data_IF_756694944861
#
_entry.id   IF_756694944861
#
_cell.length_a   1.000
_cell.length_b   1.000
_cell.length_c   1.000
_cell.angle_alpha   90.00
_cell.angle_beta   90.00
_cell.angle_gamma   90.00
#
_symmetry.space_group_name_H-M   'P 1'
#
loop_
_entity.id
_entity.type
_entity.pdbx_description
1 polymer ?
#
# COMPACT_ATOMS: atom_id res chain seq x y z
N UNK A 1 -7.46 -26.21 19.23
CA UNK A 1 -7.69 -24.79 20.27
C UNK A 1 -6.81 -24.29 20.55
N UNK A 2 -5.52 -23.23 20.29
CA UNK A 2 -4.67 -22.29 20.28
C UNK A 2 -5.12 -21.66 19.21
N UNK A 3 -6.04 -21.90 18.19
CA UNK A 3 -5.53 -21.30 16.88
C UNK A 3 -6.49 -19.20 16.74
N UNK A 4 -7.64 -19.90 17.56
CA UNK A 4 -8.42 -18.93 17.63
C UNK A 4 -8.10 -17.64 18.67
N UNK A 5 -7.60 -17.88 19.43
CA UNK A 5 -6.81 -16.39 20.26
C UNK A 5 -5.91 -15.83 20.06
N UNK A 6 -5.04 -16.75 19.04
CA UNK A 6 -4.21 -15.98 18.22
C UNK A 6 -4.55 -14.84 17.25
N UNK A 7 -5.15 -15.36 16.64
CA UNK A 7 -6.06 -14.70 15.68
C UNK A 7 -6.87 -13.50 16.11
N UNK A 8 -7.34 -13.28 17.38
CA UNK A 8 -7.90 -12.59 17.91
C UNK A 8 -6.76 -11.29 18.26
N UNK A 9 -5.90 -11.91 19.06
CA UNK A 9 -4.58 -10.95 19.70
C UNK A 9 -4.17 -10.52 18.53
N UNK A 10 -3.91 -10.81 17.64
CA UNK A 10 -3.53 -10.57 15.93
C UNK A 10 -4.19 -9.23 15.71
N UNK A 11 -5.25 -9.44 15.92
CA UNK A 11 -5.94 -8.15 15.15
C UNK A 11 -6.38 -7.08 16.86
N UNK A 12 -6.43 -7.52 17.68
CA UNK A 12 -6.29 -6.55 18.45
C UNK A 12 -4.80 -5.79 18.44
N UNK A 13 -4.23 -6.37 17.82
CA UNK A 13 -2.38 -5.93 18.22
C UNK A 13 -2.22 -4.99 17.00
N UNK A 14 -3.08 -5.03 15.65
CA UNK A 14 -3.29 -4.22 15.04
C UNK A 14 -3.95 -2.85 15.32
N UNK A 15 -4.66 -2.69 15.84
CA UNK A 15 -5.10 -1.23 16.67
C UNK A 15 -4.68 -0.70 17.49
N UNK A 16 -3.74 -1.31 18.18
CA UNK A 16 -3.08 -1.20 19.45
C UNK A 16 -1.79 -0.62 18.99
N UNK A 17 -1.18 -1.27 17.73
CA UNK A 17 -0.14 -0.53 17.64
C UNK A 17 1.11 -1.23 18.50
N UNK A 18 0.62 -2.63 18.46
CA UNK A 18 1.84 -3.78 19.37
C UNK A 18 1.55 -5.00 18.54
N UNK A 19 2.13 -4.84 17.00
CA UNK A 19 2.29 -5.86 16.08
C UNK A 19 3.89 -5.91 16.63
N UNK A 20 5.15 -5.21 16.42
CA UNK A 20 5.90 -5.62 16.97
C UNK A 20 6.27 -6.38 18.13
N UNK A 21 5.23 -6.56 19.50
CA UNK A 21 5.42 -7.15 20.27
C UNK A 21 4.86 -8.70 19.77
N UNK A 22 3.62 -8.91 19.08
CA UNK A 22 3.18 -9.95 18.23
C UNK A 22 4.27 -10.84 17.62
N UNK A 23 5.15 -10.18 16.49
CA UNK A 23 6.09 -10.84 15.42
C UNK A 23 6.92 -11.81 15.86
N UNK A 24 7.66 -11.48 17.19
CA UNK A 24 8.12 -12.50 17.78
C UNK A 24 7.41 -13.85 18.28
N UNK A 25 6.28 -13.94 18.68
CA UNK A 25 5.48 -15.09 18.72
C UNK A 25 5.08 -15.74 17.42
N UNK A 26 4.86 -14.65 16.19
CA UNK A 26 4.34 -15.66 15.24
C UNK A 26 6.26 -16.16 14.19
N UNK A 27 6.83 -15.60 14.28
CA UNK A 27 8.53 -16.11 14.17
C UNK A 27 8.50 -17.60 14.80
N UNK A 28 8.36 -17.82 16.24
CA UNK A 28 8.47 -18.85 17.08
C UNK A 28 7.39 -19.91 16.64
N UNK A 29 6.32 -19.46 16.05
CA UNK A 29 5.44 -20.09 15.35
C UNK A 29 5.52 -20.76 14.12
N UNK A 30 6.21 -20.11 13.15
CA UNK A 30 6.55 -20.59 12.25
C UNK A 30 7.88 -21.20 12.14
N UNK A 31 8.65 -21.10 12.97
CA UNK A 31 10.04 -21.78 13.31
C UNK A 31 9.67 -23.16 13.65
N UNK A 32 9.56 -22.90 14.50
CA UNK A 32 8.53 -24.80 15.26
C UNK A 32 7.40 -25.71 14.30
N UNK A 33 7.07 -24.91 13.45
CA UNK A 33 6.09 -25.53 12.39
C UNK A 33 7.27 -25.54 10.94
N UNK A 34 8.45 -25.05 11.15
CA UNK A 34 9.49 -25.51 9.89
C UNK A 34 10.09 -27.14 10.55
N UNK A 35 9.77 -27.10 11.57
CA UNK A 35 10.87 -27.97 12.31
C UNK A 35 10.04 -29.55 11.92
N UNK A 36 8.40 -29.14 12.29
CA UNK A 36 7.69 -30.11 11.94
C UNK A 36 7.38 -30.84 9.95
N UNK A 37 7.66 -32.15 9.87
CA UNK A 37 7.73 -32.20 8.40
C UNK A 37 6.01 -32.37 7.66
N UNK A 38 5.17 -32.10 8.74
CA UNK A 38 3.75 -32.13 8.37
C UNK A 38 3.04 -31.46 9.11
N UNK A 39 3.17 -29.86 9.79
CA UNK A 39 2.29 -28.97 10.15
C UNK A 39 1.46 -28.77 9.28
N UNK A 40 -0.17 -28.67 9.69
CA UNK A 40 -1.00 -28.34 8.62
C UNK A 40 -1.08 -27.24 8.65
N UNK A 41 -0.99 -26.32 9.34
CA UNK A 41 -0.95 -25.29 9.77
C UNK A 41 0.34 -23.87 9.40
N UNK A 42 1.51 -24.56 8.97
CA UNK A 42 2.89 -23.84 8.08
C UNK A 42 2.27 -23.02 7.07
N UNK A 43 1.20 -22.92 6.41
CA UNK A 43 1.02 -21.78 5.23
C UNK A 43 0.28 -20.55 6.26
N UNK A 44 -0.64 -20.88 7.61
CA UNK A 44 -1.29 -20.20 8.08
C UNK A 44 -0.04 -19.24 9.15
N UNK A 45 0.74 -19.85 9.39
CA UNK A 45 1.83 -18.72 10.08
C UNK A 45 2.49 -17.92 9.10
N UNK A 46 3.09 -18.26 8.04
CA UNK A 46 4.15 -17.67 7.03
C UNK A 46 2.78 -16.06 6.47
N UNK A 47 1.81 -16.72 6.72
CA UNK A 47 0.48 -15.67 6.00
C UNK A 47 0.44 -14.57 7.19
N UNK A 48 0.24 -14.74 8.48
CA UNK A 48 0.21 -14.44 9.54
C UNK A 48 1.15 -13.08 9.75
N UNK A 49 2.47 -13.89 9.34
CA UNK A 49 3.97 -12.85 9.00
C UNK A 49 3.33 -11.77 8.22
N UNK A 50 3.21 -12.35 6.86
CA UNK A 50 3.53 -11.56 6.09
C UNK A 50 2.01 -10.29 6.09
N UNK A 51 1.20 -10.70 6.72
CA UNK A 51 0.00 -9.71 7.19
C UNK A 51 0.30 -8.78 7.91
N UNK A 52 1.12 -8.91 9.11
CA UNK A 52 1.77 -8.20 10.12
C UNK A 52 2.42 -7.09 9.63
N UNK A 53 3.41 -7.71 8.57
CA UNK A 53 4.64 -6.88 8.08
C UNK A 53 3.94 -6.16 6.82
N UNK A 54 2.57 -6.53 6.13
CA UNK A 54 1.46 -5.39 5.41
C UNK A 54 1.01 -4.63 6.01
N UNK A 55 0.45 -5.06 7.35
CA UNK A 55 -0.02 -3.90 8.29
C UNK A 55 0.57 -2.97 8.76
N UNK A 56 2.17 -3.10 8.92
CA UNK A 56 3.26 -2.13 9.54
C UNK A 56 4.15 -1.58 8.55
N UNK A 57 3.48 -1.73 6.82
CA UNK A 57 3.81 -1.24 5.70
C UNK A 57 5.56 -1.54 5.19
N UNK A 58 5.95 -3.28 5.81
CA UNK A 58 7.19 -3.06 5.67
C UNK A 58 6.67 -4.22 3.87
N UNK A 59 6.36 -3.73 2.71
CA UNK A 59 6.65 -4.54 2.02
C UNK A 59 7.04 -5.08 1.56
N UNK A 60 8.61 -5.50 1.29
CA UNK A 60 9.60 -5.62 1.37
C UNK A 60 9.48 -7.39 2.00
N UNK A 61 8.95 -7.02 3.02
CA UNK A 61 8.91 -8.12 3.71
C UNK A 61 7.67 -8.84 3.75
N UNK A 62 6.77 -7.87 3.49
CA UNK A 62 5.23 -8.81 3.21
C UNK A 62 4.73 -9.15 2.49
N UNK A 63 5.67 -9.10 0.86
CA UNK A 63 5.53 -9.59 -0.36
C UNK A 63 6.06 -10.82 -0.35
N UNK A 64 7.26 -11.64 -0.03
CA UNK A 64 7.63 -12.95 -0.37
C UNK A 64 6.95 -13.97 0.41
N UNK A 65 6.44 -13.61 1.71
CA UNK A 65 6.28 -14.20 2.79
C UNK A 65 4.41 -14.54 2.10
N UNK A 66 4.09 -13.67 2.02
CA UNK A 66 2.70 -13.86 1.56
C UNK A 66 2.23 -14.42 -0.09
N UNK A 67 3.33 -14.56 -0.70
CA UNK A 67 3.62 -15.32 -1.90
C UNK A 67 3.90 -17.00 -1.72
N UNK A 68 4.96 -16.98 -0.67
CA UNK A 68 5.24 -18.55 0.23
C UNK A 68 3.80 -18.62 0.90
N UNK A 69 3.58 -17.91 1.37
CA UNK A 69 1.95 -18.98 2.50
C UNK A 69 1.04 -18.93 1.34
N UNK A 70 1.03 -18.93 -0.21
CA UNK A 70 -0.33 -18.66 -1.11
C UNK A 70 0.29 -19.97 -1.62
N UNK A 71 1.47 -19.88 -1.91
CA UNK A 71 1.40 -21.68 -2.63
C UNK A 71 1.75 -22.89 -1.38
N UNK A 72 1.88 -22.33 -0.32
CA UNK A 72 1.78 -23.66 0.71
C UNK A 72 0.12 -23.56 1.09
N UNK A 73 -0.69 -22.94 0.76
CA UNK A 73 -1.99 -22.76 1.00
C UNK A 73 -2.70 -23.57 0.11
N UNK A 74 -2.22 -23.52 -1.07
CA UNK A 74 -3.12 -24.01 -2.13
C UNK A 74 -3.00 -25.24 -2.21
N UNK A 75 -2.43 -26.00 -1.69
CA UNK A 75 -1.83 -27.46 -1.33
C UNK A 75 -2.70 -27.85 -0.19
N UNK A 76 -2.76 -27.48 1.37
CA UNK A 76 -3.35 -27.40 2.27
C UNK A 76 -3.66 -26.30 2.71
N UNK A 77 -5.21 -26.18 3.31
CA UNK A 77 -5.70 -24.86 3.95
C UNK A 77 -6.80 -25.08 4.82
N UNK A 78 -6.27 -25.51 6.31
CA UNK A 78 -6.83 -25.61 7.16
C UNK A 78 -7.34 -24.40 7.64
N UNK A 79 -8.83 -24.24 8.00
CA UNK A 79 -9.18 -23.08 8.26
C UNK A 79 -9.72 -21.97 7.22
N UNK A 80 -9.33 -22.57 5.95
CA UNK A 80 -9.86 -21.82 4.59
C UNK A 80 -9.78 -20.37 4.53
N UNK A 81 -8.37 -20.24 5.09
CA UNK A 81 -7.76 -18.87 4.86
C UNK A 81 -6.77 -18.32 3.62
N UNK A 82 -6.66 -18.81 2.80
CA UNK A 82 -6.29 -18.82 1.40
C UNK A 82 -6.68 -17.39 0.84
N UNK A 83 -8.10 -17.06 0.73
CA UNK A 83 -8.91 -16.17 0.34
C UNK A 83 -8.22 -15.09 1.31
N UNK A 84 -7.79 -15.20 2.42
CA UNK A 84 -7.64 -14.06 3.58
C UNK A 84 -6.02 -13.91 3.00
N UNK A 85 -5.33 -14.61 2.67
CA UNK A 85 -4.08 -14.35 2.19
C UNK A 85 -3.23 -14.08 0.73
N UNK A 86 -4.57 -14.04 -0.34
CA UNK A 86 -4.60 -13.56 -1.66
C UNK A 86 -5.07 -12.25 -1.48
N UNK A 87 -6.04 -11.75 -0.78
CA UNK A 87 -6.93 -10.64 -0.22
C UNK A 87 -5.15 -9.89 0.35
N UNK A 88 -4.82 -9.95 0.82
CA UNK A 88 -3.53 -9.07 1.48
C UNK A 88 -2.27 -9.27 0.95
N UNK A 89 -2.19 -10.86 -0.02
CA UNK A 89 -1.33 -10.25 -1.51
C UNK A 89 -1.53 -9.43 -2.52
N UNK A 90 -2.73 -9.15 -2.67
CA UNK A 90 -3.58 -8.07 -3.48
C UNK A 90 -3.23 -6.93 -3.05
N UNK A 91 -3.55 -6.28 -1.91
CA UNK A 91 -3.07 -5.38 -1.28
C UNK A 91 -1.89 -4.66 -1.53
N UNK A 92 -1.04 -5.85 -0.83
CA UNK A 92 0.66 -5.76 -1.08
C UNK A 92 1.17 -5.57 -2.58
N UNK A 93 0.48 -6.11 -3.33
CA UNK A 93 1.08 -5.83 -5.03
C UNK A 93 0.56 -4.75 -5.32
N UNK A 94 -0.51 -4.40 -4.50
CA UNK A 94 -1.27 -3.01 -5.30
C UNK A 94 -0.40 -1.69 -4.70
N UNK A 95 -0.41 -1.68 -3.51
CA UNK A 95 0.34 -0.74 -2.93
C UNK A 95 2.02 -0.64 -3.20
N UNK A 96 2.79 -2.02 -3.80
CA UNK A 96 4.00 -1.47 -4.87
C UNK A 96 3.71 -1.02 -6.34
N UNK A 97 2.35 -1.19 -6.84
CA UNK A 97 2.05 -0.69 -8.23
C UNK A 97 1.86 -1.55 -9.17
N UNK A 98 2.29 -2.52 -8.63
CA UNK A 98 1.90 -4.39 -9.29
C UNK A 98 0.95 -4.67 -9.75
N UNK A 99 -0.30 -3.89 -10.74
CA UNK A 99 -1.20 -3.88 -11.10
C UNK A 99 -1.60 -5.43 -11.67
N UNK A 100 -0.97 -6.34 -12.76
CA UNK A 100 -1.15 -7.19 -12.74
C UNK A 100 -0.98 -8.83 -11.64
N UNK A 101 0.29 -8.50 -10.93
CA UNK A 101 -0.22 -9.67 -9.56
C UNK A 101 -1.60 -9.30 -8.75
N UNK A 102 -1.80 -8.08 -8.57
CA UNK A 102 -2.64 -7.90 -7.36
C UNK A 102 -3.84 -7.96 -8.59
N UNK A 103 -4.19 -8.12 -9.53
CA UNK A 103 -5.21 -8.58 -10.45
C UNK A 103 -5.10 -9.91 -10.12
N UNK A 104 -4.19 -10.73 -10.23
CA UNK A 104 -3.76 -12.43 -10.46
C UNK A 104 -4.76 -12.82 -9.15
N UNK A 105 -4.04 -11.98 -8.55
CA UNK A 105 -4.06 -12.44 -6.59
C UNK A 105 -5.77 -12.31 -6.26
N UNK A 106 -6.37 -11.10 -6.88
CA UNK A 106 -7.80 -11.05 -6.46
C UNK A 106 -8.33 -12.11 -7.20
N UNK A 107 -8.20 -11.61 -8.66
CA UNK A 107 -9.12 -13.15 -9.69
C UNK A 107 -8.89 -14.75 -8.90
N UNK A 108 -8.04 -14.95 -8.03
CA UNK A 108 -8.17 -16.04 -7.78
C UNK A 108 -8.94 -16.38 -5.82
N UNK A 109 -8.59 -15.27 -5.34
CA UNK A 109 -9.35 -14.73 -4.60
C UNK A 109 -10.59 -14.65 -4.27
N UNK A 110 -11.36 -14.19 -5.41
CA UNK A 110 -12.89 -14.46 -5.83
C UNK A 110 -13.31 -16.00 -6.42
N UNK A 111 -12.62 -17.10 -6.77
CA UNK A 111 -12.73 -18.42 -6.84
C UNK A 111 -12.66 -18.71 -5.95
N UNK A 112 -11.80 -18.68 -4.75
CA UNK A 112 -11.74 -19.75 -3.46
C UNK A 112 -12.39 -19.25 -2.19
N UNK A 113 -12.87 -17.92 -2.37
CA UNK A 113 -13.31 -17.26 -1.35
C UNK A 113 -14.94 -18.17 -1.25
N UNK A 114 -14.84 -18.49 0.13
CA UNK A 114 -16.31 -19.55 0.71
C UNK A 114 -17.11 -17.77 1.64
N UNK A 115 -18.79 -17.65 1.39
CA UNK A 115 -19.61 -16.71 2.05
C UNK A 115 -19.74 -16.95 3.20
N UNK A 116 -18.90 -17.90 3.96
CA UNK A 116 -19.24 -18.30 5.42
C UNK A 116 -18.00 -17.58 6.22
N UNK A 117 -17.02 -16.82 5.32
CA UNK A 117 -16.05 -16.48 6.03
C UNK A 117 -16.02 -14.86 6.35
N UNK A 118 -17.50 -14.29 6.75
CA UNK A 118 -17.49 -12.84 6.73
C UNK A 118 -16.65 -11.64 7.08
N UNK A 119 -15.50 -12.43 8.37
CA UNK A 119 -14.69 -11.81 8.75
C UNK A 119 -13.22 -11.08 8.22
N UNK A 120 -13.25 -11.71 6.82
CA UNK A 120 -12.63 -11.02 6.06
C UNK A 120 -12.97 -10.55 4.82
N UNK A 121 -14.58 -10.36 4.29
CA UNK A 121 -14.98 -9.17 3.59
C UNK A 121 -14.48 -8.38 3.30
N UNK A 122 -13.56 -6.85 3.95
CA UNK A 122 -13.00 -6.42 4.24
C UNK A 122 -11.72 -6.37 3.72
N UNK A 123 -11.22 -7.19 4.25
CA UNK A 123 -9.82 -7.60 3.35
C UNK A 123 -9.87 -7.63 1.54
N UNK A 124 -11.06 -8.43 1.58
CA UNK A 124 -11.35 -8.72 0.52
C UNK A 124 -11.59 -7.24 -0.81
N UNK A 125 -12.64 -6.49 -0.09
CA UNK A 125 -12.98 -5.44 -0.83
C UNK A 125 -11.66 -4.56 -1.02
N UNK A 126 -10.97 -4.56 0.15
CA UNK A 126 -9.48 -3.65 0.18
C UNK A 126 -8.42 -4.37 -0.49
N UNK A 127 -8.39 -5.59 -1.15
CA UNK A 127 -7.40 -5.94 -1.62
C UNK A 127 -7.41 -5.84 -3.35
N UNK A 128 -8.97 -6.27 -3.51
CA UNK A 128 -9.62 -5.03 -4.88
C UNK A 128 -9.34 -4.07 -5.02
N UNK A 129 -9.69 -3.23 -3.74
CA UNK A 129 -9.55 -1.60 -4.12
C UNK A 129 -8.20 -1.13 -4.58
N UNK A 130 -7.09 -1.72 -3.47
CA UNK A 130 -5.71 -1.52 -4.26
C UNK A 130 -5.30 -2.15 -5.66
N UNK A 131 -6.04 -3.47 -5.63
CA UNK A 131 -5.43 -3.85 -7.04
C UNK A 131 -6.54 -2.92 -8.10
N UNK A 132 -7.30 -2.66 -8.19
CA UNK A 132 -7.84 -0.92 -9.11
C UNK A 132 -6.94 0.31 -8.91
N UNK A 133 -6.86 0.65 -8.24
CA UNK A 133 -5.86 1.43 -7.85
C UNK A 133 -4.20 1.21 -8.47
N UNK A 134 -3.62 0.36 -8.44
CA UNK A 134 -2.73 0.08 -9.20
C UNK A 134 -2.59 0.08 -10.45
N UNK A 135 -4.21 -0.53 -10.95
CA UNK A 135 -4.77 -0.54 -12.65
C UNK A 135 -4.96 1.10 -13.26
N UNK A 136 -4.55 1.76 -12.40
CA UNK A 136 -5.17 3.47 -12.30
C UNK A 136 -6.55 3.63 -12.16
N UNK A 137 -7.08 3.10 -11.60
CA UNK A 137 -8.79 2.92 -11.09
C UNK A 137 -9.10 3.46 -10.08
N UNK A 138 -8.12 4.77 -9.60
CA UNK A 138 -8.46 5.30 -8.11
C UNK A 138 -9.62 5.84 -7.76
N UNK A 139 -10.94 5.64 -8.74
CA UNK A 139 -12.53 5.99 -8.41
C UNK A 139 -12.67 4.53 -7.77
N UNK A 140 -12.64 3.45 -8.86
CA UNK A 140 -13.43 2.54 -8.41
C UNK A 140 -12.90 1.66 -7.82
N UNK A 141 -11.37 1.70 -7.30
CA UNK A 141 -10.79 1.51 -5.54
C UNK A 141 -11.61 1.89 -4.25
N UNK A 142 -11.38 3.54 -4.37
CA UNK A 142 -11.91 4.68 -3.46
C UNK A 142 -13.86 4.16 -2.93
N UNK A 143 -13.85 3.95 -4.03
CA UNK A 143 -15.60 3.67 -3.46
C UNK A 143 -15.63 2.14 -3.19
N UNK A 144 -14.85 1.23 -3.56
CA UNK A 144 -15.28 -0.38 -2.54
C UNK A 144 -14.54 -0.04 -1.71
N UNK A 145 -13.59 0.59 -1.66
CA UNK A 145 -12.88 0.70 0.26
C UNK A 145 -14.17 1.46 1.02
N UNK A 146 -14.61 2.59 0.40
CA UNK A 146 -15.56 3.26 1.41
C UNK A 146 -17.22 2.09 1.69
N UNK A 147 -17.30 1.58 0.59
CA UNK A 147 -18.50 1.02 0.60
C UNK A 147 -18.29 -0.60 1.61
N UNK A 148 -17.36 -0.93 1.68
CA UNK A 148 -16.42 -1.81 2.66
C UNK A 148 -16.54 -1.28 3.92
N UNK A 149 -16.35 0.09 4.34
CA UNK A 149 -16.37 0.69 5.45
C UNK A 149 -17.80 1.15 5.93
N UNK A 150 -18.33 1.23 4.86
CA UNK A 150 -19.98 1.63 5.58
C UNK A 150 -20.94 0.56 5.99
N UNK A 151 -20.87 -0.44 5.21
CA UNK A 151 -21.27 -2.25 5.49
C UNK A 151 -20.56 -2.63 7.10
N UNK A 152 -19.17 -2.10 7.24
CA UNK A 152 -18.80 -2.21 8.71
C UNK A 152 -19.11 -1.86 9.55
N UNK A 153 -19.28 0.14 9.47
CA UNK A 153 -20.08 0.91 10.28
C UNK A 153 -21.68 0.37 10.66
N UNK A 154 -22.20 -0.22 10.10
CA UNK A 154 -23.56 -0.56 10.38
C UNK A 154 -23.72 -2.17 11.20
N UNK A 155 -22.61 -2.34 10.51
CA UNK A 155 -22.50 -4.22 11.53
C UNK A 155 -22.07 -3.41 13.56
N UNK A 156 -21.78 -2.74 13.69
CA UNK A 156 -20.47 -1.96 14.60
C UNK A 156 -19.23 -2.22 15.11
N UNK A 157 -18.61 -2.48 13.95
CA UNK A 157 -17.25 -2.52 13.53
C UNK A 157 -16.26 -1.17 13.16
N UNK A 158 -16.69 -0.55 14.00
CA UNK A 158 -16.26 0.76 14.25
C UNK A 158 -14.42 0.97 13.80
N UNK A 159 -13.78 0.30 14.78
CA UNK A 159 -12.17 0.32 14.30
C UNK A 159 -11.59 0.02 12.97
N UNK A 160 -12.35 -1.33 12.32
CA UNK A 160 -12.04 -1.59 11.04
C UNK A 160 -12.61 -1.14 9.87
N UNK A 161 -14.07 -0.30 10.61
CA UNK A 161 -14.57 0.81 9.04
C UNK A 161 -13.48 2.06 9.26
N UNK A 162 -12.88 2.93 10.26
CA UNK A 162 -11.77 3.84 10.22
C UNK A 162 -10.84 3.26 9.05
N UNK A 163 -10.13 2.40 9.29
CA UNK A 163 -9.01 1.48 8.83
C UNK A 163 -9.92 1.68 7.21
N UNK A 164 -11.06 1.22 6.53
CA UNK A 164 -10.98 1.03 5.24
C UNK A 164 -11.51 2.18 4.77
N UNK A 165 -12.10 3.30 5.71
CA UNK A 165 -11.99 4.75 5.17
C UNK A 165 -10.01 5.34 4.84
N UNK A 166 -9.89 4.82 5.58
CA UNK A 166 -8.16 5.69 5.57
C UNK A 166 -7.40 4.95 4.16
N UNK A 167 -7.93 3.58 3.93
CA UNK A 167 -7.48 3.21 2.45
C UNK A 167 -7.95 3.68 1.65
N UNK A 168 -9.29 4.11 1.44
CA UNK A 168 -10.53 4.74 0.49
C UNK A 168 -9.34 6.41 0.53
N UNK A 169 -8.89 6.49 1.57
CA UNK A 169 -8.12 8.24 1.67
C UNK A 169 -7.10 8.11 0.98
N UNK A 170 -6.08 7.11 1.28
CA UNK A 170 -4.71 6.79 0.36
C UNK A 170 -4.87 6.63 -1.09
N UNK A 171 -5.71 5.76 -1.33
CA UNK A 171 -6.52 5.68 -2.60
C UNK A 171 -6.58 6.72 -3.66
N UNK A 172 -7.23 7.79 -2.90
CA UNK A 172 -7.42 9.00 -3.73
C UNK A 172 -9.06 9.10 -3.41
N UNK A 173 -9.57 9.13 -2.16
CA UNK A 173 -10.78 9.36 -2.22
C UNK A 173 -10.56 10.77 -1.70
N UNK A 174 -11.89 11.84 -1.51
CA UNK A 174 -11.12 13.46 -1.51
C UNK A 174 -11.88 13.31 0.09
N UNK A 175 -10.62 13.59 0.58
CA UNK A 175 -10.46 13.48 2.21
C UNK A 175 -12.08 13.84 2.86
N UNK A 176 -12.23 15.31 2.36
CA UNK A 176 -13.52 15.89 3.06
C UNK A 176 -14.77 15.21 3.00
N UNK A 177 -14.87 14.14 1.69
CA UNK A 177 -16.15 13.79 1.54
C UNK A 177 -16.20 12.25 2.57
N UNK A 178 -15.10 11.91 2.96
CA UNK A 178 -14.69 10.74 4.35
C UNK A 178 -15.39 11.41 5.74
N UNK A 179 -15.36 12.74 5.85
CA UNK A 179 -15.39 13.19 7.68
C UNK A 179 -16.42 12.75 8.28
N UNK A 180 -17.69 12.74 7.45
CA UNK A 180 -19.15 12.34 8.37
C UNK A 180 -18.48 10.73 8.53
N UNK A 181 -18.37 10.10 7.64
CA UNK A 181 -18.35 8.75 8.17
C UNK A 181 -17.30 8.12 9.42
N UNK A 182 -16.07 9.02 8.97
CA UNK A 182 -14.70 8.85 10.60
C UNK A 182 -15.26 9.39 11.56
N UNK A 183 -16.31 10.73 11.80
CA UNK A 183 -16.61 11.04 12.77
C UNK A 183 -17.69 10.29 13.34
N UNK A 184 -18.33 9.32 12.23
CA UNK A 184 -19.40 8.12 12.98
C UNK A 184 -18.78 7.15 13.77
N UNK A 185 -17.60 6.97 12.99
CA UNK A 185 -16.90 5.77 13.72
C UNK A 185 -15.82 5.80 14.63
N UNK A 186 -15.09 6.66 14.58
CA UNK A 186 -14.10 7.18 15.63
C UNK A 186 -14.31 7.60 16.58
N UNK A 187 -16.43 7.88 17.08
CA UNK A 187 -16.50 7.93 18.64
C UNK A 187 -16.57 6.87 19.38
N UNK A 188 -16.33 5.84 18.49
CA UNK A 188 -16.44 4.42 19.02
C UNK A 188 -15.25 3.71 19.11
N UNK A 189 -14.95 4.40 18.00
CA UNK A 189 -13.06 2.90 17.98
C UNK A 189 -11.93 3.51 18.92
N UNK A 190 -11.49 2.27 19.59
CA UNK A 190 -10.28 2.48 20.55
C UNK A 190 -8.79 1.90 20.00
N UNK A 191 -7.67 2.86 20.63
CA UNK A 191 -6.79 2.30 19.84
C UNK A 191 -5.73 3.31 19.29
N UNK A 192 -4.46 3.63 19.43
CA UNK A 192 -3.66 5.04 18.99
C UNK A 192 -3.57 5.07 17.47
N UNK A 193 -3.87 3.81 16.85
CA UNK A 193 -3.39 3.95 15.30
C UNK A 193 -4.79 3.97 14.61
N UNK A 194 -5.86 3.68 15.08
CA UNK A 194 -7.04 4.23 14.32
C UNK A 194 -7.41 5.95 14.94
N UNK A 195 -7.11 6.23 15.46
CA UNK A 195 -6.96 7.41 16.44
C UNK A 195 -6.17 8.69 14.97
N UNK A 196 -4.92 7.47 14.77
CA UNK A 196 -4.03 8.65 14.29
C UNK A 196 -4.32 8.33 12.52
N UNK A 197 -5.08 7.53 11.93
CA UNK A 197 -5.79 7.21 10.47
C UNK A 197 -6.93 8.04 10.28
N UNK A 198 -7.83 8.56 11.82
CA UNK A 198 -8.78 9.29 11.45
C UNK A 198 -7.83 11.10 11.74
N UNK A 199 -7.46 11.18 12.58
CA UNK A 199 -6.33 12.26 12.04
C UNK A 199 -6.15 12.64 10.69
N UNK A 200 -5.24 11.66 10.26
CA UNK A 200 -4.52 11.65 8.73
C UNK A 200 -5.82 12.18 7.74
N UNK A 201 -7.14 11.64 7.70
CA UNK A 201 -8.17 12.00 7.09
C UNK A 201 -8.56 13.69 7.20
N UNK A 202 -8.56 14.06 8.66
CA UNK A 202 -8.92 15.49 8.72
C UNK A 202 -8.00 16.18 8.27
N UNK A 203 -6.42 15.79 8.54
CA UNK A 203 -5.33 16.78 8.55
C UNK A 203 -4.85 16.84 6.46
N UNK A 204 -5.72 15.51 5.88
CA UNK A 204 -5.79 15.85 4.36
C UNK A 204 -6.96 16.73 3.60
N UNK A 205 -8.08 16.37 4.62
CA UNK A 205 -9.39 17.29 4.73
C UNK A 205 -9.22 18.50 4.38
N UNK A 206 -8.56 19.14 5.47
CA UNK A 206 -7.90 20.54 5.61
C UNK A 206 -6.64 21.04 5.29
N UNK A 207 -5.92 20.14 4.89
CA UNK A 207 -4.51 20.95 4.06
C UNK A 207 -3.84 21.21 5.19
N UNK A 208 -3.87 20.73 5.88
CA UNK A 208 -2.79 21.31 7.22
C UNK A 208 -1.66 20.44 7.35
N UNK A 209 -0.61 20.95 6.64
CA UNK A 209 1.01 20.29 6.63
C UNK A 209 1.34 19.82 7.92
N UNK A 210 1.03 20.86 9.17
CA UNK A 210 1.79 20.46 10.75
C UNK A 210 1.07 19.81 11.09
N UNK A 211 0.08 19.44 10.82
CA UNK A 211 -0.98 18.26 11.41
C UNK A 211 -0.56 17.07 10.37
N UNK A 212 -0.37 17.19 9.66
CA UNK A 212 0.01 15.67 8.44
C UNK A 212 1.68 15.84 9.24
N UNK A 213 2.90 16.41 9.43
CA UNK A 213 3.56 15.74 10.38
C UNK A 213 3.45 15.61 11.16
N UNK A 214 2.85 16.29 12.46
CA UNK A 214 2.43 15.51 13.44
C UNK A 214 1.65 14.00 13.56
N UNK A 215 1.03 13.59 12.67
CA UNK A 215 0.26 11.71 12.09
C UNK A 215 1.87 11.64 11.86
N UNK A 216 2.23 11.71 10.96
CA UNK A 216 3.93 11.15 10.44
C UNK A 216 4.32 10.69 11.39
N UNK A 217 4.68 11.43 12.61
CA UNK A 217 5.81 11.01 13.79
C UNK A 217 4.66 9.66 14.52
N UNK A 218 3.41 10.48 14.44
CA UNK A 218 2.63 9.63 15.16
C UNK A 218 2.86 8.04 14.82
N UNK A 219 2.66 7.85 13.56
CA UNK A 219 2.65 6.63 12.95
C UNK A 219 4.08 6.19 13.05
N UNK A 220 4.95 6.97 13.05
CA UNK A 220 6.24 6.38 13.33
C UNK A 220 6.41 5.88 14.67
N UNK A 221 6.51 6.29 15.70
CA UNK A 221 6.34 5.98 16.85
C UNK A 221 5.56 4.62 17.34
N UNK A 222 4.81 4.24 16.55
CA UNK A 222 3.76 2.98 16.16
C UNK A 222 4.53 2.00 15.23
N UNK A 223 5.58 2.13 14.65
CA UNK A 223 6.02 1.02 13.53
C UNK A 223 5.37 1.27 12.22
N UNK A 224 5.05 2.05 12.28
CA UNK A 224 4.14 1.97 10.80
C UNK A 224 4.77 2.83 9.72
N UNK A 225 5.75 2.75 9.78
CA UNK A 225 6.76 3.34 8.65
C UNK A 225 5.95 4.02 7.18
N UNK A 226 5.21 3.10 6.66
CA UNK A 226 4.41 3.43 5.14
C UNK A 226 3.58 4.32 5.17
N UNK A 227 2.95 4.61 6.54
CA UNK A 227 1.68 5.68 7.13
C UNK A 227 2.63 6.33 7.26
N UNK A 228 3.44 6.67 8.31
CA UNK A 228 4.36 7.79 8.58
C UNK A 228 5.12 8.41 7.18
N UNK A 229 5.51 7.78 6.21
CA UNK A 229 6.07 8.01 5.10
C UNK A 229 4.86 8.63 4.04
N UNK A 230 3.51 8.37 4.06
CA UNK A 230 2.54 9.07 3.04
C UNK A 230 2.09 10.51 3.73
N UNK A 231 1.97 9.85 5.02
CA UNK A 231 1.48 11.44 5.87
C UNK A 231 2.70 12.87 5.34
N UNK A 232 4.21 12.35 5.22
CA UNK A 232 4.85 13.54 5.18
C UNK A 232 5.23 13.41 3.99
N UNK A 233 4.89 12.82 2.65
CA UNK A 233 4.78 12.65 1.43
C UNK A 233 3.82 13.44 1.31
N UNK A 234 2.63 13.91 2.03
CA UNK A 234 1.35 14.80 1.78
C UNK A 234 1.32 16.05 2.62
N UNK A 235 2.23 16.30 3.24
CA UNK A 235 2.92 17.50 3.74
C UNK A 235 4.05 18.24 3.06
N UNK A 236 4.33 17.31 1.96
CA UNK A 236 5.83 17.99 1.22
C UNK A 236 4.80 18.23 -0.25
N UNK A 237 3.74 17.86 -0.67
CA UNK A 237 2.93 18.10 -1.63
C UNK A 237 2.08 19.35 -1.61
N UNK A 238 1.64 19.46 -0.41
CA UNK A 238 1.32 20.71 -0.16
C UNK A 238 2.41 22.15 0.46
N UNK A 239 3.37 21.91 0.93
CA UNK A 239 4.36 22.48 0.92
C UNK A 239 4.79 23.05 -0.64
N UNK A 240 5.10 22.27 -1.12
CA UNK A 240 5.78 22.35 -2.68
C UNK A 240 4.38 23.41 -3.33
N UNK A 241 2.75 23.10 -3.67
CA UNK A 241 2.05 23.64 -3.85
C UNK A 241 1.96 24.91 -3.50
N UNK A 242 2.48 25.36 -2.14
CA UNK A 242 2.70 27.05 -1.22
C UNK A 242 4.21 27.51 -1.53
N UNK A 243 5.07 26.78 -2.54
CA UNK A 243 6.16 27.46 -2.60
C UNK A 243 7.24 27.51 -1.24
N UNK A 244 6.86 26.89 -0.61
CA UNK A 244 7.24 26.20 0.62
C UNK A 244 8.93 25.56 0.27
N UNK A 245 9.72 25.78 -0.26
CA UNK A 245 10.81 25.28 -0.15
C UNK A 245 11.64 24.66 0.61
N UNK A 246 11.96 25.22 2.38
CA UNK A 246 12.68 24.61 3.08
C UNK A 246 11.76 23.73 3.82
N UNK A 247 10.25 23.84 4.43
CA UNK A 247 9.43 22.45 4.87
C UNK A 247 8.98 21.34 3.56
N UNK A 248 9.12 21.74 2.33
CA UNK A 248 9.04 20.87 1.36
C UNK A 248 10.25 19.90 1.53
N UNK A 249 11.38 19.97 1.53
CA UNK A 249 12.46 19.56 1.74
C UNK A 249 12.54 18.78 3.15
N UNK A 250 12.41 19.12 4.05
CA UNK A 250 12.37 18.79 5.95
C UNK A 250 11.56 17.42 5.38
N UNK A 251 10.20 17.96 5.05
CA UNK A 251 8.87 16.64 4.54
C UNK A 251 9.43 15.77 4.21
N UNK A 252 9.74 15.95 2.90
CA UNK A 252 10.61 14.83 1.93
C UNK A 252 11.66 13.79 2.27
N UNK A 253 12.58 14.79 3.00
CA UNK A 253 13.67 14.03 3.93
C UNK A 253 13.08 12.77 4.36
N UNK A 254 11.81 13.25 5.74
CA UNK A 254 11.33 12.68 6.67
C UNK A 254 10.90 11.31 6.01
N UNK A 255 9.86 11.61 4.76
CA UNK A 255 9.13 10.85 4.26
C UNK A 255 9.99 9.87 3.48
N UNK A 256 11.52 9.89 2.96
CA UNK A 256 12.30 9.17 2.57
C UNK A 256 12.74 8.38 3.22
N UNK A 257 13.54 8.80 4.62
CA UNK A 257 13.73 7.85 5.73
C UNK A 257 12.99 6.80 6.14
N UNK A 258 11.45 6.86 6.07
CA UNK A 258 10.80 5.90 6.72
C UNK A 258 10.70 5.17 5.73
N UNK A 259 10.14 5.51 4.12
CA UNK A 259 10.28 4.91 2.72
C UNK A 259 11.15 3.79 2.98
N UNK A 260 12.50 3.85 3.04
CA UNK A 260 13.13 3.02 3.52
C UNK A 260 13.52 1.91 4.04
N UNK A 261 12.56 1.69 4.81
CA UNK A 261 12.43 0.89 5.86
C UNK A 261 10.84 -0.45 4.94
N UNK A 262 10.32 0.33 4.07
CA UNK A 262 8.96 0.12 3.37
C UNK A 262 9.34 -1.33 2.14
N UNK A 263 10.43 -1.14 1.55
CA UNK A 263 10.75 -1.42 0.61
C UNK A 263 10.28 -0.74 -0.81
N UNK A 264 9.59 -1.67 -1.43
CA UNK A 264 9.21 -1.11 -3.09
C UNK A 264 8.05 -0.62 -2.73
N UNK A 265 7.45 0.75 -2.11
CA UNK A 265 6.22 1.20 -1.70
C UNK A 265 6.26 2.18 -3.09
N UNK A 266 4.81 1.95 -3.31
CA UNK A 266 4.27 3.01 -4.69
C UNK A 266 2.72 3.61 -4.57
N UNK A 267 2.52 3.68 -3.26
CA UNK A 267 0.70 4.24 -2.70
C UNK A 267 0.45 5.48 -3.70
N UNK A 268 -0.53 6.02 -3.70
CA UNK A 268 -0.70 7.14 -4.30
C UNK A 268 -0.46 8.31 -3.65
N UNK A 269 -0.05 8.14 -2.75
CA UNK A 269 -0.07 9.59 -1.94
C UNK A 269 1.51 9.70 -1.58
N UNK A 270 2.12 8.66 -2.41
CA UNK A 270 3.75 8.86 -2.62
C UNK A 270 3.89 8.63 -3.98
N UNK A 271 3.45 8.42 -4.90
CA UNK A 271 3.75 7.93 -6.27
C UNK A 271 4.46 9.67 -6.88
N UNK A 272 4.13 10.63 -6.29
CA UNK A 272 4.18 12.08 -7.24
C UNK A 272 5.62 12.39 -6.59
N UNK A 273 6.00 12.01 -5.26
CA UNK A 273 7.63 11.75 -4.64
C UNK A 273 8.59 10.76 -5.04
N UNK A 274 7.88 9.54 -5.22
CA UNK A 274 8.56 8.92 -6.17
C UNK A 274 8.83 8.83 -7.26
N UNK A 275 8.34 9.11 -8.48
CA UNK A 275 8.59 9.96 -9.51
C UNK A 275 9.27 11.41 -9.69
N UNK A 276 9.26 12.30 -8.60
CA UNK A 276 10.48 12.95 -8.41
C UNK A 276 11.67 12.95 -8.36
N UNK A 277 11.74 11.85 -7.18
CA UNK A 277 12.96 10.85 -6.41
C UNK A 277 14.01 10.28 -8.11
N UNK A 278 12.49 9.42 -9.10
CA UNK A 278 13.12 8.95 -10.27
C UNK A 278 13.98 9.52 -10.82
N UNK A 279 13.21 11.04 -11.14
CA UNK A 279 13.60 11.73 -12.20
C UNK A 279 15.00 12.29 -11.53
N UNK A 280 15.24 12.46 -10.36
CA UNK A 280 16.47 12.90 -9.80
C UNK A 280 17.99 11.68 -10.27
N UNK A 281 17.35 10.45 -10.59
CA UNK A 281 18.67 10.07 -10.72
C UNK A 281 18.79 9.75 -12.30
N UNK A 282 17.96 10.20 -12.91
CA UNK A 282 18.25 10.24 -14.55
C UNK A 282 18.93 11.31 -14.79
N UNK A 283 19.66 11.14 -16.11
CA UNK A 283 20.49 12.34 -16.63
C UNK A 283 19.69 13.38 -17.09
N UNK A 284 19.78 14.59 -17.52
CA UNK A 284 18.85 15.36 -18.02
C UNK A 284 17.96 14.94 -19.72
N UNK A 285 19.15 13.81 -20.30
CA UNK A 285 18.92 13.63 -21.62
C UNK A 285 17.64 12.33 -21.47
N UNK A 286 18.20 11.48 -20.55
CA UNK A 286 17.56 10.74 -19.90
C UNK A 286 16.19 10.98 -19.41
N UNK A 287 15.85 11.88 -18.38
CA UNK A 287 14.82 12.91 -18.18
C UNK A 287 13.77 13.12 -19.14
N UNK A 288 14.53 13.87 -20.54
CA UNK A 288 13.44 14.31 -21.50
C UNK A 288 13.12 13.36 -22.48
N UNK A 289 13.39 12.12 -22.68
CA UNK A 289 13.36 10.84 -22.86
C UNK A 289 12.04 9.77 -22.15
N UNK A 290 12.58 9.58 -20.97
CA UNK A 290 11.29 9.99 -19.94
C UNK A 290 9.93 9.80 -19.78
N UNK A 291 10.49 11.23 -20.01
CA UNK A 291 9.18 12.27 -19.82
C UNK A 291 8.00 12.32 -21.50
N UNK A 292 8.81 12.26 -22.66
CA UNK A 292 8.13 11.91 -23.36
C UNK A 292 7.36 10.26 -23.50
N UNK A 293 8.55 9.34 -22.92
CA UNK A 293 7.92 8.02 -23.29
C UNK A 293 6.76 7.38 -22.18
N UNK A 294 6.88 8.38 -20.99
CA UNK A 294 5.63 8.07 -20.31
C UNK A 294 4.08 8.86 -20.91
N UNK A 295 4.50 9.83 -21.03
CA UNK A 295 3.48 10.73 -22.25
C UNK A 295 2.59 9.91 -23.55
N UNK A 296 3.61 8.80 -23.77
CA UNK A 296 3.24 7.68 -25.38
C UNK A 296 3.20 8.37 -26.12
N UNK A 297 4.56 9.36 -26.65
CA UNK A 297 5.54 10.22 -27.79
C UNK A 297 5.75 8.85 -28.09
N UNK A 298 5.53 8.49 -29.64
CA UNK A 298 6.41 7.39 -30.00
C UNK A 298 8.09 7.63 -30.26
N UNK A 299 8.69 6.65 -30.29
CA UNK A 299 10.34 6.50 -30.62
C UNK A 299 10.80 7.03 -31.75
N UNK A 300 10.00 6.85 -33.01
CA UNK A 300 9.77 8.19 -34.39
C UNK A 300 9.59 9.59 -33.92
N UNK A 301 8.73 9.79 -33.22
CA UNK A 301 8.22 11.05 -33.17
C UNK A 301 9.45 11.44 -32.38
N UNK A 302 10.21 10.93 -31.14
CA UNK A 302 10.86 11.20 -29.82
C UNK A 302 11.90 11.69 -30.90
N UNK A 303 12.68 10.63 -32.01
CA UNK A 303 14.16 10.84 -32.56
C UNK A 303 13.64 12.16 -33.75
N UNK A 304 12.57 12.57 -34.31
CA UNK A 304 12.44 13.32 -34.98
C UNK A 304 12.66 14.82 -33.69
N UNK A 305 12.20 15.00 -32.78
CA UNK A 305 11.75 16.30 -31.73
C UNK A 305 13.32 16.15 -31.37
N UNK A 306 14.24 14.90 -31.03
CA UNK A 306 15.22 14.97 -30.55
C UNK A 306 16.83 15.33 -31.05
N UNK A 307 16.68 15.39 -32.70
CA UNK A 307 17.87 15.33 -33.74
C UNK A 307 18.60 13.98 -32.99
N UNK A 308 17.95 13.13 -32.88
CA UNK A 308 18.70 11.53 -32.83
C UNK A 308 18.08 10.08 -34.00
N UNK A 309 18.90 9.29 -33.83
CA UNK A 309 18.20 7.92 -34.21
C UNK A 309 17.31 7.61 -33.75
N UNK A 310 16.32 6.72 -34.47
CA UNK A 310 15.34 5.90 -33.46
C UNK A 310 16.57 4.79 -32.08
N UNK A 311 17.21 4.26 -32.97
CA UNK A 311 18.25 3.47 -32.07
C UNK A 311 18.80 4.32 -30.90
N UNK A 312 18.93 5.21 -31.14
CA UNK A 312 19.19 6.04 -30.12
C UNK A 312 18.41 6.16 -28.80
N UNK A 313 17.24 6.33 -29.26
CA UNK A 313 15.97 6.75 -28.30
C UNK A 313 16.11 5.44 -27.67
N UNK A 314 15.89 4.18 -28.71
CA UNK A 314 15.56 2.92 -28.18
C UNK A 314 16.62 2.71 -26.97
N UNK A 315 18.30 3.41 -26.82
CA UNK A 315 19.23 2.74 -26.18
C UNK A 315 18.80 3.72 -24.79
N UNK A 316 18.24 4.83 -25.00
CA UNK A 316 18.16 6.02 -23.86
C UNK A 316 16.74 5.29 -22.58
N UNK A 317 15.87 4.73 -23.57
CA UNK A 317 14.52 4.42 -22.69
C UNK A 317 14.80 2.97 -22.13
N UNK A 318 15.85 1.88 -22.89
CA UNK A 318 16.50 0.49 -21.86
C UNK A 318 17.20 1.05 -20.82
N UNK A 319 18.11 2.38 -20.78
CA UNK A 319 18.60 3.19 -20.26
C UNK A 319 17.94 2.95 -18.92
N UNK A 320 17.44 3.78 -19.08
CA UNK A 320 16.01 4.68 -18.38
C UNK A 320 15.20 3.13 -17.35
N UNK A 321 14.74 2.43 -18.15
CA UNK A 321 14.41 1.29 -17.58
C UNK A 321 15.24 0.37 -16.36
N UNK A 322 16.31 0.22 -17.22
CA UNK A 322 17.45 -0.20 -16.20
C UNK A 322 17.96 0.53 -15.15
N UNK A 323 17.95 1.54 -15.01
CA UNK A 323 18.47 2.41 -14.20
C UNK A 323 17.07 3.09 -12.82
N UNK A 324 15.91 2.59 -13.59
CA UNK A 324 14.52 2.71 -12.69
C UNK A 324 14.03 1.24 -12.30
N UNK A 325 14.32 0.08 -13.01
CA UNK A 325 13.94 -1.29 -11.96
C UNK A 325 13.02 -1.23 -13.03
N UNK A 326 12.25 -0.45 -14.09
CA UNK A 326 11.08 -0.93 -14.59
C UNK A 326 11.55 -1.66 -15.79
N UNK A 327 10.14 -2.63 -16.47
CA UNK A 327 10.61 -3.11 -17.08
C UNK A 327 9.53 -2.99 -18.87
N UNK A 328 8.06 -1.88 -18.30
CA UNK A 328 6.82 -1.41 -19.36
C UNK A 328 7.27 0.08 -19.19
N UNK A 329 6.27 0.62 -20.44
CA UNK A 329 6.21 1.81 -20.59
C UNK A 329 5.20 2.74 -19.67
N UNK A 330 4.11 1.81 -19.22
CA UNK A 330 3.26 1.78 -18.12
C UNK A 330 3.54 1.90 -16.79
N UNK A 331 4.10 1.21 -16.35
CA UNK A 331 5.31 1.30 -15.21
C UNK A 331 5.87 2.59 -15.36
N UNK A 332 6.53 3.02 -16.20
CA UNK A 332 7.11 4.47 -16.07
C UNK A 332 6.06 5.26 -16.22
N UNK A 333 5.11 5.44 -16.96
CA UNK A 333 3.71 6.22 -17.02
C UNK A 333 3.28 6.64 -15.43
N UNK A 334 2.99 5.44 -14.58
CA UNK A 334 2.54 5.33 -13.28
C UNK A 334 3.96 5.73 -12.48
N UNK A 335 5.01 5.43 -12.59
CA UNK A 335 5.91 6.11 -11.50
C UNK A 335 6.13 7.64 -12.10
N UNK A 336 6.25 7.99 -13.06
CA UNK A 336 6.23 9.58 -13.08
C UNK A 336 4.85 10.33 -12.89
N UNK A 337 3.74 9.86 -12.60
CA UNK A 337 2.49 10.48 -12.40
C UNK A 337 2.14 10.97 -12.96
N UNK A 338 2.08 10.35 -14.36
CA UNK A 338 1.49 11.03 -15.74
C UNK A 338 0.25 10.27 -15.81
N UNK A 339 0.19 9.58 -15.50
CA UNK A 339 -1.22 8.84 -15.42
C UNK A 339 -2.57 10.37 -15.94
N UNK A 340 -2.73 10.15 -16.99
CA UNK A 340 -3.81 11.19 -17.07
C UNK A 340 -5.53 10.29 -16.58
#
# INVERSE_FOLDING_TARGET
MADGTLVATFIGGLFDGRLPEIDPVLDAFDEDALQRVDDPYRGMWAFLRGRSALAQGRLGVALPLLRESAAVLRRRDPGSVLAWCLAALGQACGATGDAHRAAAAMAECDRVHLPVMRTIDVEIDLGHAWASAAAGDRTEGAQRARAGAEALAARGDAAIAVLALHDAARIGAPARSLLAAVDAAAGSAEGPVVASMARHIRALADDDMDALLEVAEGFAAVSMPLLAAEAAASASRLAAARGLRVRQREATSRAATWLAECGPALTPLIETMAGRAALATLTRREQEVALMAARGTSKRAMSEQLGVSIRTVGNHINHVYGKLGISTREELAALLSLSS
#
